data_IF_887012595214
#
_entry.id   IF_887012595214
#
_cell.length_a   1.000
_cell.length_b   1.000
_cell.length_c   1.000
_cell.angle_alpha   90.00
_cell.angle_beta   90.00
_cell.angle_gamma   90.00
#
_symmetry.space_group_name_H-M   'P 1'
#
loop_
_entity.id
_entity.type
_entity.pdbx_description
1 polymer ?
#
# COMPACT_ATOMS: atom_id res chain seq x y z
N UNK A 1 -17.54 5.08 24.08
CA UNK A 1 -17.30 4.69 22.64
C UNK A 1 -16.81 5.40 22.20
N UNK A 2 -15.28 5.55 22.52
CA UNK A 2 -14.71 6.49 20.80
C UNK A 2 -15.68 6.27 19.66
N UNK A 3 -15.93 7.16 18.95
CA UNK A 3 -16.02 7.28 17.44
C UNK A 3 -15.02 7.10 16.47
N UNK A 4 -15.56 5.97 15.71
CA UNK A 4 -14.81 5.50 14.88
C UNK A 4 -13.90 6.14 14.35
N UNK A 5 -12.44 6.41 13.68
CA UNK A 5 -11.81 6.78 13.34
C UNK A 5 -12.41 6.61 11.90
N UNK A 6 -12.54 7.96 11.04
CA UNK A 6 -13.30 8.24 9.91
C UNK A 6 -12.42 8.68 8.72
N UNK A 7 -11.60 8.27 8.12
CA UNK A 7 -10.67 8.59 7.43
C UNK A 7 -10.17 7.69 6.08
N UNK A 8 -9.76 8.29 4.95
CA UNK A 8 -9.31 7.63 3.45
C UNK A 8 -8.18 8.05 3.09
N UNK A 9 -7.44 9.39 3.56
CA UNK A 9 -6.29 9.96 2.73
C UNK A 9 -5.46 9.66 4.10
N UNK A 10 -4.37 8.90 4.56
CA UNK A 10 -3.07 8.87 4.74
C UNK A 10 -1.89 9.50 4.67
N UNK A 11 -1.11 10.25 5.05
CA UNK A 11 -0.24 10.85 4.58
C UNK A 11 1.04 10.78 5.42
N UNK A 12 2.48 9.77 5.30
CA UNK A 12 3.85 9.93 6.21
C UNK A 12 4.37 10.80 5.26
N UNK A 13 5.59 11.37 6.40
CA UNK A 13 6.58 12.26 6.22
C UNK A 13 7.87 11.56 5.85
N UNK A 14 8.55 12.28 4.99
CA UNK A 14 9.86 11.60 4.10
C UNK A 14 11.03 12.58 4.13
N UNK A 15 11.49 13.32 4.91
CA UNK A 15 12.72 14.19 4.41
C UNK A 15 13.26 14.27 3.00
N UNK A 16 13.79 12.91 3.35
CA UNK A 16 14.79 12.68 2.44
C UNK A 16 13.88 12.61 0.78
N UNK A 17 12.96 12.78 0.71
CA UNK A 17 11.62 12.79 -0.48
C UNK A 17 11.81 13.96 -1.24
N UNK A 18 11.90 14.63 -0.06
CA UNK A 18 11.65 16.26 -1.31
C UNK A 18 13.05 17.14 -0.71
N UNK A 19 14.34 17.31 -0.72
CA UNK A 19 15.23 18.01 -1.14
C UNK A 19 14.90 19.69 -1.39
N UNK A 20 15.03 20.40 -0.31
CA UNK A 20 14.95 22.06 -0.66
C UNK A 20 13.67 22.29 -0.06
N UNK A 21 12.89 21.38 0.09
CA UNK A 21 11.54 22.05 0.46
C UNK A 21 11.32 21.53 2.28
N UNK A 22 10.70 22.56 2.78
CA UNK A 22 10.52 21.95 4.13
C UNK A 22 9.67 21.26 4.99
N UNK A 23 9.46 20.40 5.54
CA UNK A 23 8.68 19.44 5.99
C UNK A 23 7.00 19.96 5.93
N UNK A 24 7.00 21.16 6.70
CA UNK A 24 6.06 21.90 7.16
C UNK A 24 5.16 22.26 5.60
N UNK A 25 5.99 22.88 4.68
CA UNK A 25 5.66 23.02 3.52
C UNK A 25 4.70 21.94 2.49
N UNK A 26 5.46 20.48 3.01
CA UNK A 26 5.39 19.35 1.99
C UNK A 26 3.97 18.91 2.45
N UNK A 27 3.86 19.14 4.12
CA UNK A 27 2.71 18.81 5.04
C UNK A 27 1.40 19.43 4.82
N UNK A 28 1.46 20.82 4.78
CA UNK A 28 0.60 21.77 4.29
C UNK A 28 0.10 21.30 3.02
N UNK A 29 0.84 21.45 2.17
CA UNK A 29 0.38 21.11 0.80
C UNK A 29 -0.51 19.72 0.84
N UNK A 30 -0.02 18.72 1.67
CA UNK A 30 -1.12 17.49 1.71
C UNK A 30 -2.24 17.58 2.40
N UNK A 31 -2.33 18.64 3.15
CA UNK A 31 -3.11 19.15 4.07
C UNK A 31 -4.10 19.73 3.30
N UNK A 32 -3.51 20.84 2.55
CA UNK A 32 -4.72 21.44 1.24
C UNK A 32 -5.26 20.79 0.34
N UNK A 33 -4.77 19.54 -0.37
CA UNK A 33 -4.68 18.05 -1.08
C UNK A 33 -5.81 17.11 -0.22
N UNK A 34 -5.82 17.21 1.00
CA UNK A 34 -7.08 16.83 1.80
C UNK A 34 -6.79 15.39 2.33
N UNK A 35 -5.52 15.70 3.08
CA UNK A 35 -4.61 14.28 4.06
C UNK A 35 -5.82 14.54 5.17
N UNK A 36 -6.63 12.80 5.56
CA UNK A 36 -6.85 13.28 6.72
C UNK A 36 -6.05 12.55 8.09
N UNK A 37 -4.75 12.14 8.17
CA UNK A 37 -4.37 11.68 8.71
C UNK A 37 -2.83 12.27 8.66
N UNK A 38 -1.66 12.58 9.00
CA UNK A 38 -0.06 12.98 9.20
C UNK A 38 0.49 11.98 9.65
N UNK A 39 1.61 11.62 9.26
CA UNK A 39 2.14 10.78 10.36
C UNK A 39 3.70 11.40 10.49
N UNK A 40 4.48 11.68 11.05
CA UNK A 40 5.35 12.02 11.40
C UNK A 40 6.35 11.04 11.46
N UNK A 41 7.15 10.43 10.85
CA UNK A 41 8.32 9.15 10.58
C UNK A 41 9.70 9.58 10.47
N UNK A 42 10.40 9.65 11.20
CA UNK A 42 12.02 9.99 11.63
C UNK A 42 12.89 8.96 12.44
N UNK A 43 13.26 8.14 12.04
CA UNK A 43 14.12 7.46 12.06
C UNK A 43 15.70 7.54 12.83
N UNK A 44 16.52 8.63 12.04
CA UNK A 44 17.51 9.55 12.14
C UNK A 44 17.74 10.33 13.32
N UNK A 45 16.91 11.18 13.45
CA UNK A 45 16.75 12.51 13.99
C UNK A 45 16.65 12.08 15.35
N UNK A 46 17.32 12.77 16.30
CA UNK A 46 17.92 12.42 18.09
C UNK A 46 17.13 12.95 18.79
N UNK A 47 16.50 12.41 19.76
CA UNK A 47 14.88 12.17 20.44
C UNK A 47 14.17 13.56 21.12
N UNK A 48 15.33 14.70 21.21
CA UNK A 48 15.20 15.71 21.70
C UNK A 48 14.60 17.25 20.35
N UNK A 49 15.29 16.43 18.86
CA UNK A 49 15.09 17.07 17.57
C UNK A 49 13.52 16.68 17.39
N UNK A 50 13.41 15.45 17.31
CA UNK A 50 12.00 14.61 16.92
C UNK A 50 10.94 14.71 17.58
N UNK A 51 10.54 15.30 18.55
CA UNK A 51 9.91 15.59 19.56
C UNK A 51 9.67 17.60 19.19
N UNK A 52 10.91 18.11 18.82
CA UNK A 52 10.53 19.81 17.94
C UNK A 52 9.81 19.58 16.87
N UNK A 53 10.26 18.38 15.89
CA UNK A 53 9.93 18.09 14.90
C UNK A 53 7.87 17.95 15.07
N UNK A 54 7.75 16.69 15.93
CA UNK A 54 6.57 16.39 16.26
C UNK A 54 5.61 17.68 16.85
N UNK A 55 6.09 19.06 17.64
CA UNK A 55 5.21 19.83 18.14
C UNK A 55 5.08 20.70 17.11
N UNK A 56 5.81 21.06 16.11
CA UNK A 56 5.64 21.50 14.83
C UNK A 56 4.49 21.32 14.08
N UNK A 57 4.39 20.03 13.52
CA UNK A 57 3.80 19.43 13.08
C UNK A 57 2.10 19.29 13.91
N UNK A 58 2.32 18.83 15.04
CA UNK A 58 1.05 19.18 15.66
C UNK A 58 0.39 20.57 15.52
N UNK A 59 0.61 21.54 15.79
CA UNK A 59 0.18 22.67 15.57
C UNK A 59 0.06 22.88 14.46
N UNK A 60 0.57 22.75 12.90
CA UNK A 60 0.35 22.51 11.71
C UNK A 60 -0.77 21.58 11.56
N UNK A 61 -1.13 20.55 11.80
CA UNK A 61 -2.08 19.69 11.70
C UNK A 61 -3.33 20.02 12.51
N UNK A 62 -2.97 20.42 13.52
CA UNK A 62 -4.25 21.36 14.06
C UNK A 62 -5.49 22.27 13.63
N UNK A 63 -4.61 22.83 12.78
CA UNK A 63 -5.08 24.17 11.99
C UNK A 63 -6.23 23.66 10.88
N UNK A 64 -5.55 22.47 10.70
CA UNK A 64 -6.99 21.54 9.59
C UNK A 64 -7.58 20.56 10.54
N UNK A 65 -7.75 20.70 11.74
CA UNK A 65 -8.48 19.58 12.30
C UNK A 65 -7.96 18.32 11.49
N UNK A 66 -6.68 18.10 11.69
CA UNK A 66 -6.14 17.00 10.98
C UNK A 66 -5.39 16.17 12.33
N UNK A 67 -5.44 14.57 12.45
CA UNK A 67 -4.56 14.26 13.92
C UNK A 67 -3.21 14.31 13.50
N UNK A 68 -2.09 14.21 14.43
CA UNK A 68 -0.86 13.51 14.07
C UNK A 68 -0.51 12.37 14.89
N UNK A 69 -0.47 11.54 14.02
CA UNK A 69 0.41 10.16 14.57
C UNK A 69 1.84 10.57 14.68
N UNK A 70 2.23 9.91 15.61
CA UNK A 70 3.62 9.81 15.98
C UNK A 70 4.24 8.10 15.72
N UNK A 71 5.32 7.93 14.50
CA UNK A 71 5.78 6.70 14.49
C UNK A 71 6.77 5.85 15.87
N UNK A 72 6.73 4.62 16.25
CA UNK A 72 6.94 3.57 17.19
C UNK A 72 7.30 4.59 18.44
N UNK A 73 6.80 5.83 19.16
CA UNK A 73 7.19 6.16 19.64
C UNK A 73 6.27 7.24 20.59
N UNK A 74 5.72 6.37 21.83
CA UNK A 74 4.67 6.77 22.56
C UNK A 74 5.44 8.09 23.58
N UNK A 75 6.49 7.75 23.87
CA UNK A 75 7.26 8.92 24.93
C UNK A 75 7.15 10.15 23.72
N UNK A 76 7.03 10.19 22.90
CA UNK A 76 7.63 11.40 21.80
C UNK A 76 6.20 12.12 21.71
N UNK A 77 5.26 11.23 21.19
CA UNK A 77 3.45 11.61 20.95
C UNK A 77 3.16 12.24 22.05
N UNK A 78 3.67 11.93 23.56
CA UNK A 78 2.96 12.30 24.86
C UNK A 78 3.95 13.86 24.99
N UNK A 79 5.21 13.84 24.64
CA UNK A 79 5.78 15.05 25.06
C UNK A 79 5.50 15.89 23.91
N UNK A 80 4.81 15.72 22.76
CA UNK A 80 4.55 16.85 21.90
C UNK A 80 2.28 16.33 21.55
N UNK A 81 2.16 16.15 22.29
CA UNK A 81 0.71 15.63 22.69
C UNK A 81 -0.59 15.42 21.34
N UNK A 82 0.22 14.80 20.32
CA UNK A 82 0.15 14.23 19.33
C UNK A 82 -0.81 13.27 19.38
N UNK A 83 -1.87 13.09 18.67
CA UNK A 83 -3.23 12.47 18.90
C UNK A 83 -2.75 10.86 18.98
N UNK A 84 -1.95 10.36 18.20
CA UNK A 84 -1.94 8.68 18.83
C UNK A 84 -0.09 8.41 18.09
N UNK A 85 -0.25 6.85 18.06
CA UNK A 85 1.15 6.56 17.49
C UNK A 85 0.90 5.66 16.24
N UNK A 86 1.99 5.05 15.34
CA UNK A 86 1.94 3.93 14.87
C UNK A 86 2.95 2.91 15.32
N UNK A 87 2.94 1.77 15.21
CA UNK A 87 3.73 1.04 16.13
C UNK A 87 4.12 -0.10 15.02
N UNK A 88 5.13 -0.46 14.98
CA UNK A 88 5.46 -2.13 14.32
C UNK A 88 5.30 -2.77 15.38
N UNK A 89 5.80 -3.84 14.55
CA UNK A 89 5.56 -5.44 15.45
C UNK A 89 6.82 -5.75 15.90
N UNK A 90 7.72 -5.09 16.31
CA UNK A 90 8.98 -4.98 17.13
C UNK A 90 9.60 -4.35 18.12
N UNK A 91 8.25 -2.75 18.21
CA UNK A 91 8.03 -2.00 19.13
C UNK A 91 7.17 -2.77 19.85
N UNK A 92 6.96 -1.15 21.09
CA UNK A 92 6.36 -1.55 22.07
C UNK A 92 4.97 -2.97 21.98
N UNK A 93 4.75 -3.36 22.52
CA UNK A 93 3.11 -4.20 22.34
C UNK A 93 1.69 -2.82 22.39
N UNK A 94 1.06 -3.54 22.12
CA UNK A 94 -0.60 -2.56 22.07
C UNK A 94 -1.00 -2.34 23.49
N UNK A 95 -0.94 -3.30 24.13
CA UNK A 95 -1.43 -3.63 25.51
C UNK A 95 -0.57 -2.16 26.33
N UNK A 96 0.35 -2.18 26.29
CA UNK A 96 1.52 -1.11 27.26
C UNK A 96 1.43 -0.34 26.34
N UNK A 97 1.49 -0.04 25.21
CA UNK A 97 1.49 1.46 24.44
C UNK A 97 -0.11 1.73 25.03
N UNK A 98 -1.13 1.45 24.83
CA UNK A 98 -2.41 1.81 25.83
C UNK A 98 -2.28 1.97 27.11
N UNK A 99 -1.37 1.26 27.80
CA UNK A 99 -1.62 1.79 29.30
C UNK A 99 -0.96 3.06 29.68
N UNK A 100 0.64 3.27 28.73
CA UNK A 100 1.10 4.52 28.54
C UNK A 100 0.26 5.92 27.99
N UNK A 101 -0.92 5.51 27.10
CA UNK A 101 -1.04 6.85 26.52
C UNK A 101 -2.76 6.98 27.10
N UNK A 102 -3.31 5.81 28.10
CA UNK A 102 -4.21 6.34 28.16
C UNK A 102 -5.38 5.77 27.01
N UNK A 103 -6.81 5.71 27.75
CA UNK A 103 -7.74 5.09 26.27
C UNK A 103 -8.60 6.04 25.12
N UNK A 104 -7.99 7.39 25.23
CA UNK A 104 -8.25 8.14 24.25
C UNK A 104 -7.01 8.02 22.75
N UNK A 105 -6.09 8.26 23.28
CA UNK A 105 -5.13 8.58 21.90
C UNK A 105 -4.96 7.50 20.95
N UNK A 106 -5.12 7.54 19.74
CA UNK A 106 -4.92 6.75 18.91
C UNK A 106 -3.88 5.76 18.58
N UNK A 107 -3.94 4.17 18.80
CA UNK A 107 -3.16 3.47 18.18
C UNK A 107 -3.37 2.50 17.30
N UNK A 108 -2.16 2.89 15.92
CA UNK A 108 -2.10 2.49 14.80
C UNK A 108 -1.07 1.21 14.85
N UNK A 109 -1.46 0.00 14.33
CA UNK A 109 -0.24 -0.50 14.08
C UNK A 109 0.04 -1.63 12.23
N UNK A 110 1.22 -1.94 12.45
CA UNK A 110 1.39 -2.29 10.92
C UNK A 110 1.46 -4.12 10.76
N UNK A 111 0.92 -4.62 9.60
CA UNK A 111 0.91 -5.80 9.98
C UNK A 111 0.75 -6.37 8.00
N UNK A 112 1.45 -7.42 8.32
CA UNK A 112 2.47 -8.37 6.85
C UNK A 112 1.43 -8.95 6.87
N UNK A 113 0.42 -9.88 7.38
CA UNK A 113 -0.19 -11.43 7.01
C UNK A 113 -1.32 -11.45 7.79
N UNK A 114 -2.32 -12.11 7.68
CA UNK A 114 -3.94 -11.97 8.14
C UNK A 114 -3.55 -12.56 9.53
N UNK A 115 -2.35 -13.01 10.46
CA UNK A 115 -2.82 -13.39 11.97
C UNK A 115 -2.33 -12.35 12.51
N UNK A 116 -1.24 -11.48 11.88
CA UNK A 116 -1.01 -9.98 12.30
C UNK A 116 -1.90 -9.22 12.61
N UNK A 117 -2.82 -8.94 11.22
CA UNK A 117 -4.41 -8.19 11.43
C UNK A 117 -5.09 -8.91 12.76
N UNK A 118 -5.97 -10.36 12.78
CA UNK A 118 -6.35 -10.77 13.40
C UNK A 118 -5.78 -10.25 15.33
N UNK A 119 -4.77 -10.41 15.69
CA UNK A 119 -4.23 -10.26 17.07
C UNK A 119 -4.44 -8.74 17.23
N UNK A 120 -3.91 -7.98 16.34
CA UNK A 120 -3.78 -6.13 16.40
C UNK A 120 -5.40 -6.44 16.64
N UNK A 121 -6.37 -6.56 15.74
CA UNK A 121 -8.02 -6.71 16.36
C UNK A 121 -8.17 -6.84 17.34
N UNK A 122 -7.70 -7.99 18.07
CA UNK A 122 -8.14 -8.76 19.34
C UNK A 122 -7.48 -7.68 21.05
N UNK A 123 -5.91 -7.05 20.31
CA UNK A 123 -5.52 -6.19 21.01
C UNK A 123 -5.92 -4.75 21.20
N UNK A 124 -6.90 -4.70 20.65
CA UNK A 124 -7.40 -3.51 20.54
C UNK A 124 -6.45 -1.87 19.77
N UNK A 125 -6.02 -2.53 18.78
CA UNK A 125 -5.83 -1.19 17.89
C UNK A 125 -7.36 -0.74 17.71
N UNK A 126 -6.41 0.77 17.43
CA UNK A 126 -7.94 1.42 16.16
C UNK A 126 -7.71 1.56 15.00
N UNK A 127 -7.02 1.00 14.30
CA UNK A 127 -6.30 0.57 13.23
C UNK A 127 -4.93 -0.03 12.79
N UNK A 128 -5.30 -0.36 11.74
CA UNK A 128 -4.14 -1.25 10.97
C UNK A 128 -3.64 -0.78 9.71
N UNK A 129 -2.33 -0.64 9.80
CA UNK A 129 -1.74 -0.57 8.24
C UNK A 129 -1.17 -2.04 7.62
N UNK A 130 -1.68 -2.44 6.10
CA UNK A 130 -1.89 -3.38 5.46
C UNK A 130 -0.64 -3.03 4.68
N UNK A 131 0.11 -3.89 4.50
CA UNK A 131 1.20 -3.33 3.85
C UNK A 131 2.60 -4.26 4.19
N UNK A 132 3.72 -3.75 3.37
CA UNK A 132 3.69 -2.84 1.79
C UNK A 132 3.24 -3.88 0.75
N UNK A 133 2.26 -3.39 0.22
CA UNK A 133 1.28 -3.98 -0.81
C UNK A 133 2.17 -4.09 -2.05
N UNK A 134 2.92 -3.09 -2.57
CA UNK A 134 4.13 -3.08 -3.59
C UNK A 134 5.47 -2.86 -3.02
N UNK A 135 6.24 -3.42 -3.39
CA UNK A 135 7.85 -2.75 -3.22
C UNK A 135 8.57 -1.22 -2.87
N UNK A 136 8.90 -1.10 -2.20
CA UNK A 136 9.20 0.20 -1.65
C UNK A 136 10.69 0.45 -1.37
N UNK A 137 11.16 1.69 -1.82
CA UNK A 137 12.49 2.41 -1.26
C UNK A 137 12.59 2.79 0.25
N UNK A 138 10.90 3.00 1.61
CA UNK A 138 11.16 3.84 2.02
C UNK A 138 11.32 2.72 3.64
N UNK A 139 10.76 1.69 3.34
CA UNK A 139 11.56 0.45 4.38
C UNK A 139 12.52 -0.66 3.18
N UNK A 140 13.30 -0.31 3.27
CA UNK A 140 14.35 -1.63 2.52
C UNK A 140 14.36 -2.68 3.12
N UNK A 141 14.10 -3.70 2.44
CA UNK A 141 14.49 -5.31 2.80
C UNK A 141 13.11 -6.03 3.56
N UNK A 142 11.83 -5.62 3.06
CA UNK A 142 10.64 -5.94 3.39
C UNK A 142 9.92 -6.47 1.94
N UNK A 143 9.28 -7.74 1.91
CA UNK A 143 8.83 -8.29 1.03
C UNK A 143 7.13 -7.88 0.92
N UNK A 144 6.99 -7.32 -0.50
CA UNK A 144 5.36 -7.17 -0.97
C UNK A 144 4.54 -8.42 0.00
N UNK A 145 3.22 -7.73 0.14
CA UNK A 145 2.20 -8.46 0.60
C UNK A 145 1.32 -8.48 -0.33
N UNK A 146 1.41 -7.67 -1.69
CA UNK A 146 0.44 -7.71 -2.92
C UNK A 146 -1.38 -7.54 -2.11
N UNK A 147 -1.84 -7.17 -3.39
CA UNK A 147 -3.53 -6.93 -3.34
C UNK A 147 -4.05 -7.98 -2.57
N UNK A 148 -3.57 -9.80 -2.56
CA UNK A 148 -4.19 -10.58 -2.11
C UNK A 148 -4.04 -10.19 -0.08
N UNK A 149 -3.27 -9.63 0.34
CA UNK A 149 -3.45 -9.68 1.84
C UNK A 149 -4.20 -8.64 1.67
N UNK A 150 -4.64 -7.47 1.08
CA UNK A 150 -5.49 -6.64 1.37
C UNK A 150 -7.37 -6.87 0.82
N UNK A 151 -6.92 -8.15 0.36
CA UNK A 151 -8.26 -8.72 -0.12
C UNK A 151 -8.47 -9.53 1.63
N UNK A 152 -7.75 -10.45 1.88
CA UNK A 152 -8.05 -10.86 2.71
C UNK A 152 -8.43 -9.93 4.36
N UNK A 153 -7.82 -8.81 4.17
CA UNK A 153 -7.86 -7.85 5.35
C UNK A 153 -9.17 -7.45 5.27
N UNK A 154 -10.10 -7.44 4.25
CA UNK A 154 -11.14 -6.40 3.96
C UNK A 154 -12.08 -7.77 4.07
N UNK A 155 -12.32 -8.74 3.75
CA UNK A 155 -13.23 -10.14 4.08
C UNK A 155 -12.87 -10.23 5.64
N UNK A 156 -12.27 -10.41 6.38
CA UNK A 156 -12.15 -10.10 7.78
C UNK A 156 -11.68 -9.72 8.92
N UNK A 157 -11.05 -8.46 8.49
CA UNK A 157 -10.78 -7.43 9.82
C UNK A 157 -12.26 -6.42 10.10
N UNK A 158 -12.36 -5.84 11.04
CA UNK A 158 -13.48 -4.83 11.36
C UNK A 158 -13.40 -3.53 11.98
N UNK A 159 -12.21 -3.17 12.62
CA UNK A 159 -11.43 -2.54 12.74
C UNK A 159 -11.11 -1.65 11.33
N UNK A 160 -10.86 -0.41 11.37
CA UNK A 160 -9.77 0.45 10.49
C UNK A 160 -8.61 -0.32 9.42
N UNK A 161 -8.88 -0.38 8.51
CA UNK A 161 -7.46 -0.62 7.86
C UNK A 161 -7.17 0.40 6.40
N UNK A 162 -5.83 0.67 6.50
CA UNK A 162 -5.14 1.19 5.59
C UNK A 162 -4.27 0.94 4.71
N UNK A 163 -4.05 0.22 3.58
CA UNK A 163 -3.58 0.11 2.19
C UNK A 163 -2.05 0.72 2.29
N UNK A 164 -1.08 0.50 2.53
CA UNK A 164 0.11 1.04 2.05
C UNK A 164 1.30 0.43 1.38
N UNK A 165 2.57 0.76 0.83
CA UNK A 165 3.50 0.62 0.32
C UNK A 165 3.47 0.83 -0.96
N UNK A 166 4.57 1.34 -1.68
CA UNK A 166 4.61 1.28 -3.00
C UNK A 166 3.07 1.98 -3.87
N UNK A 167 2.05 2.70 -3.22
CA UNK A 167 0.83 2.56 -3.62
C UNK A 167 1.63 4.43 -4.32
N UNK A 168 0.89 4.29 -5.64
CA UNK A 168 1.03 5.60 -6.15
C UNK A 168 -0.53 6.13 -6.81
N UNK A 169 -0.86 6.78 -7.37
CA UNK A 169 -1.94 7.36 -8.44
C UNK A 169 -2.34 6.43 -9.41
N UNK A 170 -1.08 6.06 -10.25
CA UNK A 170 -1.46 4.72 -11.37
C UNK A 170 -1.56 3.18 -10.80
N UNK A 171 -1.82 2.91 -9.53
CA UNK A 171 -1.77 1.90 -9.02
C UNK A 171 -2.69 1.56 -7.70
N UNK A 172 -3.05 2.65 -7.57
CA UNK A 172 -4.26 2.90 -6.74
C UNK A 172 -5.47 2.07 -6.81
N UNK A 173 -6.26 2.46 -8.20
CA UNK A 173 -7.19 1.34 -8.57
C UNK A 173 -7.18 0.24 -8.51
N UNK A 174 -6.20 -0.60 -8.36
CA UNK A 174 -6.05 -2.31 -8.04
C UNK A 174 -5.98 -2.43 -6.84
N UNK A 175 -5.08 -1.58 -5.74
CA UNK A 175 -5.45 -1.86 -4.15
C UNK A 175 -7.34 -1.45 -3.84
N UNK A 176 -7.77 -0.25 -4.30
CA UNK A 176 -9.62 -0.45 -4.02
C UNK A 176 -10.26 -1.26 -4.98
N UNK A 177 -9.99 -2.43 -5.83
CA UNK A 177 -10.27 -3.35 -7.05
C UNK A 177 -10.23 -4.47 -5.35
N UNK A 178 -9.01 -4.43 -4.38
CA UNK A 178 -8.80 -5.63 -3.61
C UNK A 178 -9.79 -5.22 -1.97
N UNK A 179 -10.62 -4.38 -1.97
CA UNK A 179 -11.30 -4.01 -0.98
C UNK A 179 -10.75 -3.38 0.04
N UNK A 180 -9.84 -2.43 -0.52
CA UNK A 180 -9.07 -1.15 0.41
C UNK A 180 -10.45 -0.26 0.19
N UNK A 181 -10.63 0.81 1.37
CA UNK A 181 -11.30 1.97 0.98
C UNK A 181 -10.73 3.35 2.07
N UNK A 182 -9.09 2.46 2.17
CA UNK A 182 -8.62 3.97 2.60
C UNK A 182 -6.80 3.53 2.16
N UNK A 183 -6.08 4.34 1.54
CA UNK A 183 -4.80 4.75 0.81
C UNK A 183 -4.08 5.22 1.80
N UNK A 184 -2.52 4.88 2.13
CA UNK A 184 -1.06 5.32 2.83
C UNK A 184 -0.10 5.80 1.84
N UNK A 185 0.48 6.56 1.85
CA UNK A 185 1.66 6.99 1.09
C UNK A 185 2.29 7.63 1.23
N UNK A 186 3.94 7.51 1.10
CA UNK A 186 4.89 8.49 1.52
C UNK A 186 5.72 9.14 0.37
N UNK A 187 6.89 8.65 -0.21
CA UNK A 187 7.49 9.32 -1.86
C UNK A 187 6.57 9.28 -2.55
N UNK A 188 5.41 8.79 -2.57
CA UNK A 188 4.49 9.46 -3.89
C UNK A 188 3.32 10.20 -3.63
N UNK A 189 3.13 10.80 -2.65
CA UNK A 189 3.00 12.07 -2.37
C UNK A 189 4.28 13.24 -1.68
N UNK A 190 4.70 12.87 -0.71
CA UNK A 190 5.88 13.74 -1.07
C UNK A 190 7.29 14.08 -1.32
N UNK A 191 7.15 13.14 -2.23
CA UNK A 191 8.41 13.25 -3.47
C UNK A 191 7.97 14.07 -4.63
N UNK A 192 6.55 14.13 -4.54
CA UNK A 192 6.42 14.73 -6.20
C UNK A 192 6.55 16.46 -6.03
N UNK A 193 6.70 17.03 -7.16
CA UNK A 193 6.52 18.11 -7.07
C UNK A 193 5.46 19.02 -6.54
N UNK A 194 4.23 18.61 -6.83
CA UNK A 194 3.11 18.95 -6.05
C UNK A 194 2.01 17.75 -5.79
N UNK A 195 2.58 18.07 -3.96
CA UNK A 195 1.82 17.09 -2.98
C UNK A 195 0.05 16.97 -3.10
N UNK A 196 0.04 18.36 -2.76
CA UNK A 196 -1.65 18.75 -2.78
C UNK A 196 -2.53 18.31 -4.06
N UNK A 197 -2.25 18.54 -5.34
CA UNK A 197 -2.55 17.56 -6.38
C UNK A 197 -2.55 16.01 -6.28
N UNK A 198 -2.30 15.70 -6.19
CA UNK A 198 -1.33 14.22 -5.83
C UNK A 198 -2.64 13.71 -4.67
N UNK A 199 -2.52 14.35 -3.40
CA UNK A 199 -3.45 14.14 -2.88
C UNK A 199 -4.95 13.77 -3.10
N UNK A 200 -5.63 15.22 -4.03
CA UNK A 200 -6.51 15.66 -4.32
C UNK A 200 -6.75 14.11 -5.08
N UNK A 201 -5.65 13.85 -6.34
CA UNK A 201 -6.36 12.94 -7.03
C UNK A 201 -6.70 11.57 -6.59
N UNK A 202 -5.72 11.12 -5.19
CA UNK A 202 -5.97 10.04 -4.78
C UNK A 202 -7.20 9.96 -3.92
N UNK A 203 -7.60 11.12 -3.24
CA UNK A 203 -9.00 10.92 -2.47
C UNK A 203 -10.08 10.83 -3.35
N UNK A 204 -10.16 11.45 -4.96
CA UNK A 204 -11.17 11.33 -5.82
C UNK A 204 -11.35 10.10 -5.76
N UNK A 205 -9.92 9.30 -6.44
CA UNK A 205 -9.76 7.73 -7.04
C UNK A 205 -10.97 7.19 -5.51
N UNK A 206 -10.46 7.45 -4.46
CA UNK A 206 -10.97 6.28 -3.33
C UNK A 206 -12.64 6.45 -3.28
N UNK A 207 -12.99 8.46 -3.26
CA UNK A 207 -14.86 8.41 -3.30
C UNK A 207 -15.17 8.19 -4.54
N UNK A 208 -14.55 8.21 -5.58
CA UNK A 208 -15.39 7.45 -6.92
C UNK A 208 -15.54 5.93 -6.65
N UNK A 209 -14.89 5.21 -6.11
CA UNK A 209 -14.54 3.98 -5.92
C UNK A 209 -16.30 3.55 -4.54
N UNK A 210 -15.99 4.37 -4.01
CA UNK A 210 -17.23 4.49 -2.89
C UNK A 210 -18.17 4.21 -3.14
N UNK A 211 -18.74 5.52 -4.29
CA UNK A 211 -19.28 5.28 -4.51
C UNK A 211 -20.51 4.58 -5.83
N UNK A 212 -19.11 3.88 -6.92
CA UNK A 212 -19.19 3.02 -7.80
C UNK A 212 -19.87 2.12 -6.48
N UNK A 213 -19.71 1.59 -5.56
CA UNK A 213 -19.82 0.36 -4.99
C UNK A 213 -21.24 0.40 -4.51
N UNK A 214 -21.87 1.32 -4.26
CA UNK A 214 -23.04 1.62 -3.51
C UNK A 214 -24.32 1.83 -4.78
N UNK A 215 -23.51 1.70 -6.49
CA UNK A 215 -24.62 1.31 -7.78
C UNK A 215 -24.74 -0.03 -7.63
N UNK A 216 -23.57 -1.19 -7.68
CA UNK A 216 -23.55 -2.44 -7.83
C UNK A 216 -23.61 -3.21 -6.29
N UNK A 217 -25.21 -3.50 -6.27
CA UNK A 217 -25.76 -4.52 -5.38
C UNK A 217 -26.02 -5.38 -6.65
N UNK A 218 -25.73 -6.47 -6.92
CA UNK A 218 -26.18 -7.45 -7.16
C UNK A 218 -25.90 -9.17 -6.68
N UNK A 219 -27.12 -9.34 -6.26
CA UNK A 219 -27.28 -11.09 -5.27
C UNK A 219 -25.92 -11.75 -5.80
N UNK A 220 -25.81 -12.39 -4.73
CA UNK A 220 -24.77 -14.03 -4.48
C UNK A 220 -24.97 -15.05 -5.79
N UNK A 221 -23.50 -15.39 -6.20
CA UNK A 221 -23.86 -16.09 -7.29
C UNK A 221 -23.11 -17.88 -6.36
N UNK A 222 -23.43 -18.79 -6.75
CA UNK A 222 -23.01 -20.06 -6.06
C UNK A 222 -21.86 -20.57 -6.97
N UNK A 223 -21.09 -20.90 -5.68
CA UNK A 223 -19.86 -21.92 -6.06
C UNK A 223 -19.84 -23.33 -6.46
N UNK A 224 -20.11 -23.47 -7.36
CA UNK A 224 -19.43 -24.92 -8.23
C UNK A 224 -18.16 -25.30 -8.53
N UNK A 225 -18.33 -26.29 -7.48
CA UNK A 225 -16.58 -26.88 -7.60
C UNK A 225 -16.76 -28.19 -8.81
N UNK A 226 -15.48 -28.16 -9.40
CA UNK A 226 -15.02 -29.22 -10.11
C UNK A 226 -15.87 -29.23 -11.96
N UNK A 227 -14.49 -29.50 -13.06
CA UNK A 227 -14.57 -30.30 -13.90
C UNK A 227 -13.10 -30.80 -14.24
N UNK A 228 -11.98 -31.55 -14.68
CA UNK A 228 -11.67 -32.06 -15.74
C UNK A 228 -10.47 -31.57 -16.17
N UNK A 229 -9.27 -31.30 -16.51
CA UNK A 229 -8.15 -31.42 -16.99
C UNK A 229 -8.11 -32.19 -18.42
N UNK A 230 -8.23 -31.38 -19.48
CA UNK A 230 -7.87 -31.86 -20.68
C UNK A 230 -6.45 -32.81 -20.78
N UNK A 231 -6.56 -33.38 -21.61
CA UNK A 231 -5.18 -34.39 -22.30
C UNK A 231 -4.73 -33.97 -23.60
N UNK A 232 -3.22 -33.85 -23.41
CA UNK A 232 -2.84 -33.83 -25.01
C UNK A 232 -2.54 -32.60 -25.71
N UNK A 233 -2.08 -31.44 -25.58
CA UNK A 233 -1.97 -30.61 -26.56
C UNK A 233 -0.94 -30.87 -27.27
N UNK A 234 -1.62 -30.44 -28.63
CA UNK A 234 -0.48 -30.39 -29.91
C UNK A 234 0.08 -29.16 -30.18
N UNK A 235 1.47 -29.57 -30.17
CA UNK A 235 2.37 -27.95 -30.00
C UNK A 235 2.42 -27.20 -31.13
N UNK A 236 1.36 -26.47 -31.14
CA UNK A 236 1.62 -25.18 -31.75
C UNK A 236 2.32 -23.75 -31.15
N UNK A 237 3.00 -23.97 -32.63
CA UNK A 237 4.16 -22.35 -32.40
C UNK A 237 3.04 -21.01 -32.23
N UNK A 238 3.03 -20.50 -31.56
CA UNK A 238 2.38 -19.00 -31.58
C UNK A 238 3.20 -17.93 -32.12
N UNK A 239 2.84 -16.44 -32.51
CA UNK A 239 3.57 -15.76 -32.64
C UNK A 239 3.44 -14.72 -31.95
N UNK A 240 3.60 -13.91 -30.75
CA UNK A 240 3.43 -13.12 -30.35
C UNK A 240 4.80 -12.08 -30.65
N UNK A 241 4.88 -10.56 -29.29
CA UNK A 241 5.77 -9.63 -29.52
C UNK A 241 6.17 -9.83 -28.10
N UNK A 242 7.70 -9.92 -28.11
CA UNK A 242 8.64 -9.50 -26.99
C UNK A 242 9.42 -8.17 -26.79
N UNK A 243 9.58 -7.49 -26.21
CA UNK A 243 9.71 -6.27 -25.95
C UNK A 243 10.39 -5.30 -26.83
N UNK A 244 8.52 -5.18 -27.87
CA UNK A 244 8.67 -4.87 -29.15
C UNK A 244 9.25 -5.67 -30.20
N UNK A 245 9.65 -6.81 -30.65
CA UNK A 245 10.08 -7.60 -31.45
C UNK A 245 9.05 -8.94 -31.77
N UNK A 246 8.78 -8.89 -33.10
CA UNK A 246 7.92 -10.56 -33.21
C UNK A 246 8.57 -11.61 -33.51
N UNK A 247 8.13 -12.72 -32.28
CA UNK A 247 8.85 -13.59 -31.97
C UNK A 247 7.62 -14.21 -32.17
N UNK A 248 8.43 -15.80 -32.37
CA UNK A 248 7.64 -17.08 -32.60
C UNK A 248 8.15 -18.38 -31.24
N UNK A 249 7.07 -18.42 -30.35
CA UNK A 249 7.30 -19.84 -29.26
C UNK A 249 6.73 -20.54 -29.05
N UNK A 250 7.05 -21.72 -28.59
CA UNK A 250 6.16 -22.90 -28.21
C UNK A 250 6.13 -22.63 -26.52
N UNK A 251 5.86 -21.33 -26.24
CA UNK A 251 6.01 -21.50 -24.53
C UNK A 251 4.63 -20.97 -24.38
N UNK A 252 3.57 -22.19 -23.96
CA UNK A 252 2.11 -22.15 -23.44
C UNK A 252 1.82 -21.16 -22.24
N UNK A 253 2.54 -20.77 -21.52
CA UNK A 253 2.77 -19.85 -20.22
C UNK A 253 3.88 -18.58 -20.23
N UNK A 254 3.31 -17.97 -19.59
CA UNK A 254 4.27 -17.14 -19.26
C UNK A 254 5.51 -17.23 -18.70
N UNK A 255 5.36 -18.30 -17.85
CA UNK A 255 6.61 -18.51 -16.95
C UNK A 255 8.00 -19.43 -18.23
N UNK A 256 7.05 -20.07 -18.87
CA UNK A 256 7.96 -21.09 -20.19
C UNK A 256 8.69 -20.01 -20.59
N UNK A 257 7.56 -19.05 -20.96
CA UNK A 257 8.40 -17.84 -21.93
C UNK A 257 9.67 -17.27 -21.06
N UNK A 258 9.27 -16.92 -19.74
CA UNK A 258 10.24 -15.97 -19.27
C UNK A 258 11.65 -17.00 -19.16
N UNK A 259 11.65 -18.57 -19.03
CA UNK A 259 12.84 -19.56 -18.63
C UNK A 259 13.44 -19.49 -20.36
N UNK A 260 13.00 -19.22 -21.31
CA UNK A 260 13.33 -19.42 -22.59
C UNK A 260 14.52 -18.15 -22.90
N UNK A 261 14.19 -17.22 -21.89
CA UNK A 261 15.19 -16.08 -21.98
C UNK A 261 15.76 -15.57 -20.71
N UNK A 262 15.90 -17.05 -20.33
CA UNK A 262 16.73 -16.79 -19.47
C UNK A 262 16.43 -16.01 -17.77
N UNK A 263 15.09 -15.85 -17.47
CA UNK A 263 14.83 -14.53 -16.58
C UNK A 263 14.55 -15.00 -15.18
N UNK A 264 14.75 -16.25 -15.10
CA UNK A 264 14.46 -17.20 -13.65
C UNK A 264 15.75 -16.69 -12.86
N UNK A 265 15.41 -16.52 -11.69
CA UNK A 265 15.35 -15.46 -10.52
C UNK A 265 16.00 -14.25 -10.46
N UNK A 266 15.69 -13.44 -12.00
CA UNK A 266 16.02 -12.32 -12.23
C UNK A 266 14.69 -11.14 -11.83
N UNK A 267 14.89 -10.11 -11.50
CA UNK A 267 14.31 -9.31 -10.65
C UNK A 267 13.62 -8.57 -12.36
N UNK A 268 12.63 -9.18 -12.41
CA UNK A 268 11.97 -9.02 -14.00
C UNK A 268 10.21 -8.57 -13.31
N UNK A 269 9.79 -8.16 -13.94
CA UNK A 269 8.29 -7.64 -14.09
C UNK A 269 7.85 -8.26 -15.33
N UNK A 270 6.59 -9.15 -15.87
CA UNK A 270 6.12 -8.91 -17.21
C UNK A 270 4.95 -8.36 -17.05
N UNK A 271 4.40 -7.65 -18.37
CA UNK A 271 3.61 -7.17 -18.59
C UNK A 271 2.95 -7.93 -19.97
N UNK A 272 1.29 -8.18 -19.79
CA UNK A 272 0.76 -8.82 -20.77
C UNK A 272 0.03 -8.64 -21.03
N UNK A 273 -0.16 -7.59 -22.71
CA UNK A 273 -1.00 -7.01 -23.50
C UNK A 273 -1.56 -5.74 -22.60
N UNK A 274 -0.61 -4.81 -21.99
CA UNK A 274 -0.53 -3.77 -21.23
C UNK A 274 -0.78 -4.02 -19.48
N UNK A 275 -0.78 -5.29 -19.25
CA UNK A 275 -1.56 -5.87 -17.82
C UNK A 275 0.10 -6.74 -16.88
N UNK A 276 0.48 -5.55 -15.57
CA UNK A 276 1.59 -6.88 -14.88
C UNK A 276 0.81 -8.03 -14.56
N UNK A 277 1.58 -9.21 -14.93
CA UNK A 277 1.12 -10.41 -14.30
C UNK A 277 2.07 -10.31 -12.93
N UNK A 278 1.32 -10.80 -12.08
CA UNK A 278 2.22 -11.34 -10.30
C UNK A 278 3.26 -12.31 -11.37
N UNK A 279 3.80 -12.61 -10.54
CA UNK A 279 5.25 -13.96 -10.76
C UNK A 279 4.55 -15.18 -10.28
N UNK A 280 3.87 -14.98 -9.52
CA UNK A 280 3.50 -16.40 -9.01
C UNK A 280 1.86 -16.89 -10.29
N UNK A 281 1.90 -16.00 -10.80
CA UNK A 281 0.78 -16.27 -11.70
C UNK A 281 0.98 -16.58 -12.95
N UNK A 282 2.53 -16.90 -13.39
CA UNK A 282 3.03 -16.86 -14.79
C UNK A 282 2.78 -18.11 -14.98
N UNK A 283 2.95 -19.23 -14.33
CA UNK A 283 2.48 -20.89 -14.45
C UNK A 283 1.19 -20.92 -15.02
N UNK A 284 0.46 -19.98 -14.91
CA UNK A 284 -1.02 -20.23 -14.84
C UNK A 284 -1.43 -19.18 -16.55
N UNK A 285 -0.69 -17.94 -15.98
CA UNK A 285 -1.05 -17.45 -17.01
C UNK A 285 -0.67 -17.80 -18.71
N UNK A 286 -1.76 -18.06 -19.30
CA UNK A 286 -1.74 -18.61 -20.94
C UNK A 286 -1.40 -17.79 -21.86
N UNK A 287 -0.73 -17.66 -22.83
CA UNK A 287 0.13 -17.18 -23.92
C UNK A 287 -0.70 -17.65 -25.02
N UNK A 288 -1.11 -16.42 -25.74
CA UNK A 288 -2.29 -16.45 -27.09
C UNK A 288 -1.18 -15.80 -28.03
N UNK A 289 -1.97 -16.32 -29.37
CA UNK A 289 -1.18 -15.45 -30.58
C UNK A 289 -1.47 -14.20 -30.98
N UNK A 290 -1.08 -13.49 -31.08
CA UNK A 290 -0.72 -12.02 -31.17
C UNK A 290 -0.81 -11.41 -29.74
N UNK A 291 -0.51 -11.94 -28.69
CA UNK A 291 -0.14 -10.99 -27.98
C UNK A 291 1.14 -10.44 -27.67
N UNK A 292 1.18 -9.22 -26.84
CA UNK A 292 2.23 -8.29 -26.48
C UNK A 292 2.79 -9.24 -24.91
N UNK A 293 4.24 -8.93 -25.04
CA UNK A 293 4.93 -9.22 -23.19
C UNK A 293 5.87 -8.54 -23.34
N UNK A 294 5.77 -7.71 -21.94
CA UNK A 294 7.06 -6.91 -21.84
C UNK A 294 7.87 -7.03 -20.87
N UNK A 295 8.99 -7.92 -20.76
CA UNK A 295 9.59 -8.02 -19.84
C UNK A 295 10.85 -7.12 -19.33
N UNK A 296 10.33 -6.50 -18.22
CA UNK A 296 11.14 -5.29 -17.88
C UNK A 296 12.06 -5.76 -16.69
N UNK A 297 12.91 -5.49 -16.80
CA UNK A 297 14.32 -5.53 -16.01
C UNK A 297 14.22 -4.43 -14.85
N UNK A 298 14.26 -4.59 -13.45
CA UNK A 298 14.42 -3.56 -12.84
C UNK A 298 15.75 -3.13 -12.41
N UNK A 299 15.98 -2.21 -12.51
CA UNK A 299 17.43 -1.72 -11.97
C UNK A 299 17.06 -0.79 -11.42
N UNK A 300 17.15 -1.07 -9.84
CA UNK A 300 16.30 -0.28 -8.88
C UNK A 300 17.61 1.27 -8.73
N UNK A 301 16.17 2.79 -8.85
CA UNK A 301 16.61 3.93 -8.90
C UNK A 301 15.52 4.61 -8.97
N UNK A 302 15.54 5.52 -7.94
CA UNK A 302 14.59 6.38 -8.13
C UNK A 302 13.01 6.56 -6.92
#
# INVERSE_FOLDING_TARGET
MSRPLDFKLYVITGENYHPGRSMAEVMEAALRGGADIVQLRDKESPKRELIEKAKRLKELTAKYGVPLIVNDHPDVALAADADGVHLGQDDLPIEAARELLGPRRIIGISTHRIEQARAAERAGADYIGVGPVYPTGTKPGRQAVTTAYVAQAAAEIRIPFVAIGGITESNAEEVLRAGARRLCAVSAIVGYADPESVCRNLLEKINAWSLGEQAVVPASLPISVAQTLPERRDVREIALTVNGRSERTQAATLLELAAQYKLEGRSVVADLDGAVVPRQLWGETPLQGGCSVEFVHFVGGG
#
